data_IF_482598699124
#
_entry.id   IF_482598699124
#
_cell.length_a   1.000
_cell.length_b   1.000
_cell.length_c   1.000
_cell.angle_alpha   90.00
_cell.angle_beta   90.00
_cell.angle_gamma   90.00
#
_symmetry.space_group_name_H-M   'P 1'
#
loop_
_entity.id
_entity.type
_entity.pdbx_description
1 polymer ?
#
# COMPACT_ATOMS: atom_id res chain seq x y z
N UNK A 1 8.18 7.33 -27.08
CA UNK A 1 7.24 8.53 -26.97
C UNK A 1 6.83 8.73 -25.61
N UNK A 2 7.52 9.90 -25.80
CA UNK A 2 7.05 11.34 -26.29
C UNK A 2 6.87 12.57 -25.37
N UNK A 3 8.17 13.25 -25.28
CA UNK A 3 7.98 14.62 -24.14
C UNK A 3 7.07 15.75 -24.28
N UNK A 4 5.69 15.26 -24.27
CA UNK A 4 4.53 16.30 -23.64
C UNK A 4 5.10 17.60 -22.89
N UNK A 5 5.23 18.33 -22.79
CA UNK A 5 5.45 19.41 -21.93
C UNK A 5 4.15 19.30 -20.33
N UNK A 6 4.73 19.66 -19.50
CA UNK A 6 3.30 19.72 -18.58
C UNK A 6 3.29 20.91 -18.40
N UNK A 7 2.58 21.27 -19.78
CA UNK A 7 1.88 22.73 -19.69
C UNK A 7 0.95 22.09 -18.89
N UNK A 8 -0.15 21.08 -18.26
CA UNK A 8 -1.21 20.90 -17.57
C UNK A 8 -1.14 21.54 -16.42
N UNK A 9 0.43 21.02 -15.58
CA UNK A 9 0.52 21.53 -14.07
C UNK A 9 0.62 23.13 -14.00
N UNK A 10 -0.45 23.85 -13.19
CA UNK A 10 -0.41 25.39 -12.49
C UNK A 10 1.41 25.19 -12.12
N UNK A 11 2.38 26.39 -12.18
CA UNK A 11 3.70 26.54 -11.26
C UNK A 11 3.60 26.38 -9.56
N UNK A 12 2.13 27.07 -8.99
CA UNK A 12 2.37 27.29 -7.91
C UNK A 12 1.76 25.55 -7.35
N UNK A 13 0.88 25.05 -7.95
CA UNK A 13 0.72 23.28 -7.35
C UNK A 13 1.82 22.52 -7.60
N UNK A 14 2.80 22.51 -8.89
CA UNK A 14 4.03 21.99 -8.96
C UNK A 14 4.98 21.88 -7.39
N UNK A 15 4.96 23.42 -7.19
CA UNK A 15 5.80 23.57 -6.53
C UNK A 15 5.12 22.86 -4.97
N UNK A 16 4.41 22.87 -4.21
CA UNK A 16 3.20 22.29 -3.80
C UNK A 16 3.40 20.35 -3.87
N UNK A 17 3.42 20.09 -4.83
CA UNK A 17 3.49 18.56 -4.79
C UNK A 17 4.90 18.82 -4.49
N UNK A 18 5.82 18.88 -5.01
CA UNK A 18 7.66 18.35 -4.98
C UNK A 18 7.54 18.81 -3.75
N UNK A 19 7.29 20.00 -2.81
CA UNK A 19 7.44 19.96 -1.20
C UNK A 19 6.88 18.57 -0.35
N UNK A 20 5.50 18.39 -0.86
CA UNK A 20 4.73 17.34 0.15
C UNK A 20 5.85 15.96 -0.57
N UNK A 21 6.18 15.85 -1.30
CA UNK A 21 6.83 14.59 -1.60
C UNK A 21 7.96 14.46 -1.36
N UNK A 22 8.86 15.35 -1.35
CA UNK A 22 10.24 15.70 -0.42
C UNK A 22 9.96 15.22 0.96
N UNK A 23 8.94 16.14 1.75
CA UNK A 23 8.93 15.52 3.29
C UNK A 23 8.33 14.05 3.26
N UNK A 24 7.59 13.17 1.96
CA UNK A 24 7.19 12.09 2.14
C UNK A 24 8.44 10.98 1.74
N UNK A 25 9.54 11.53 1.39
CA UNK A 25 10.55 10.46 0.77
C UNK A 25 11.41 10.57 2.21
N UNK A 26 11.82 11.83 2.63
CA UNK A 26 12.53 11.77 3.80
C UNK A 26 11.84 11.31 4.89
N UNK A 27 10.36 11.12 5.15
CA UNK A 27 9.89 10.17 6.29
C UNK A 27 10.18 8.76 5.68
N UNK A 28 10.36 8.24 4.50
CA UNK A 28 10.08 6.62 4.19
C UNK A 28 11.76 5.82 4.35
N UNK A 29 12.87 7.57 4.05
CA UNK A 29 14.20 7.08 4.47
C UNK A 29 14.54 7.39 5.83
N UNK A 30 14.13 7.94 6.64
CA UNK A 30 14.19 8.41 7.81
C UNK A 30 14.47 7.14 8.72
N UNK A 31 15.57 6.73 9.24
CA UNK A 31 16.11 5.68 10.46
C UNK A 31 15.20 5.71 11.94
N UNK A 32 14.74 4.63 12.10
CA UNK A 32 14.09 5.04 13.83
C UNK A 32 15.01 5.92 14.54
N UNK A 33 14.50 6.93 15.05
CA UNK A 33 15.05 8.15 15.98
C UNK A 33 15.63 7.26 16.87
N UNK A 34 16.66 7.86 17.52
CA UNK A 34 17.39 6.83 18.53
C UNK A 34 16.62 7.17 19.81
N UNK A 35 16.17 7.77 20.00
CA UNK A 35 15.10 7.48 21.53
C UNK A 35 13.84 6.54 21.28
N UNK A 36 13.93 5.50 20.21
CA UNK A 36 12.93 4.56 19.73
C UNK A 36 13.17 3.09 20.39
N UNK A 37 14.79 3.37 21.16
CA UNK A 37 14.94 1.95 21.81
C UNK A 37 13.89 1.43 22.98
N UNK A 38 13.33 2.25 23.31
CA UNK A 38 12.54 1.79 24.64
C UNK A 38 11.08 1.46 23.81
N UNK A 39 10.62 2.08 22.78
CA UNK A 39 9.59 1.59 22.36
C UNK A 39 9.94 0.10 21.04
N UNK A 40 11.31 0.10 20.87
CA UNK A 40 11.24 -1.34 20.58
C UNK A 40 11.10 -2.50 21.06
N UNK A 41 11.84 -2.17 22.29
CA UNK A 41 11.21 -3.19 23.11
C UNK A 41 9.91 -3.50 23.45
N UNK A 42 9.26 -2.39 23.36
CA UNK A 42 7.75 -2.87 24.01
C UNK A 42 6.85 -3.03 22.39
N UNK A 43 7.64 -2.73 21.36
CA UNK A 43 7.44 -3.41 19.98
C UNK A 43 7.46 -4.88 19.78
N UNK A 44 8.71 -5.29 20.03
CA UNK A 44 9.26 -6.41 20.22
C UNK A 44 8.80 -7.44 21.33
N UNK A 45 8.27 -7.40 22.13
CA UNK A 45 7.10 -8.09 23.51
C UNK A 45 5.70 -7.60 22.72
N UNK A 46 4.96 -6.91 21.84
CA UNK A 46 4.01 -7.15 21.29
C UNK A 46 3.86 -7.95 20.16
N UNK A 47 4.78 -7.52 19.47
CA UNK A 47 5.06 -8.82 18.37
C UNK A 47 5.01 -10.44 18.75
N UNK A 48 5.69 -10.46 20.04
CA UNK A 48 5.66 -11.94 20.39
C UNK A 48 4.47 -12.19 21.49
N UNK A 49 3.40 -10.98 21.62
CA UNK A 49 2.60 -10.94 22.07
C UNK A 49 1.03 -11.74 21.02
N UNK A 50 1.69 -11.67 20.03
CA UNK A 50 0.66 -12.37 18.74
C UNK A 50 0.59 -13.57 19.23
N UNK A 51 -0.74 -14.40 18.87
CA UNK A 51 -0.54 -15.87 19.22
C UNK A 51 -0.64 -16.58 18.04
N UNK A 52 0.04 -17.31 17.84
CA UNK A 52 0.75 -18.35 16.76
C UNK A 52 -0.69 -18.55 15.56
N UNK A 53 -1.76 -18.97 15.90
CA UNK A 53 -2.73 -18.75 15.33
C UNK A 53 -2.46 -17.53 13.91
N UNK A 54 -2.75 -16.37 15.02
CA UNK A 54 -2.89 -14.81 14.27
C UNK A 54 -1.65 -14.72 13.18
N UNK A 55 -0.68 -15.13 13.52
CA UNK A 55 0.77 -15.46 12.68
C UNK A 55 0.75 -15.95 11.48
N UNK A 56 -0.32 -17.12 11.57
CA UNK A 56 -0.42 -18.15 10.22
C UNK A 56 -1.59 -18.02 9.87
N UNK A 57 -3.29 -17.07 9.98
CA UNK A 57 -3.75 -16.74 9.76
C UNK A 57 -3.44 -15.52 8.66
N UNK A 58 -2.40 -14.62 8.96
CA UNK A 58 -2.35 -13.65 8.49
C UNK A 58 -0.80 -14.19 7.48
N UNK A 59 -0.38 -14.87 7.43
CA UNK A 59 0.38 -15.68 6.85
C UNK A 59 -0.16 -15.86 5.93
N UNK A 60 -0.85 -16.69 5.74
CA UNK A 60 -1.99 -17.84 4.49
C UNK A 60 -2.72 -16.53 3.89
N UNK A 61 -3.03 -15.36 4.58
CA UNK A 61 -4.04 -14.45 3.65
C UNK A 61 -2.95 -13.63 2.93
N UNK A 62 -1.67 -13.25 3.68
CA UNK A 62 -0.99 -12.69 2.62
C UNK A 62 -0.42 -13.30 1.44
N UNK A 63 -0.53 -14.83 1.73
CA UNK A 63 -0.46 -15.44 0.44
C UNK A 63 -0.92 -15.59 -0.97
N UNK A 64 -2.33 -15.50 -0.06
CA UNK A 64 -3.88 -15.58 -1.23
C UNK A 64 -3.94 -13.92 -1.69
N UNK A 65 -3.66 -13.72 -0.94
CA UNK A 65 -3.44 -11.97 -1.76
C UNK A 65 -2.60 -11.55 -2.41
N UNK A 66 -1.17 -12.06 -1.85
CA UNK A 66 -0.07 -12.05 -3.91
C UNK A 66 -0.66 -12.80 -4.53
N UNK A 67 -0.89 -14.11 -4.42
CA UNK A 67 -1.48 -14.81 -5.39
C UNK A 67 -2.89 -14.18 -6.43
N UNK A 68 -3.75 -13.77 -5.50
CA UNK A 68 -4.79 -13.02 -6.33
C UNK A 68 -4.29 -12.01 -7.21
N UNK A 69 -3.51 -10.90 -6.17
CA UNK A 69 -3.24 -9.82 -7.27
C UNK A 69 -2.58 -10.78 -8.41
N UNK A 70 -1.67 -11.43 -8.67
CA UNK A 70 -0.75 -11.95 -9.62
C UNK A 70 -1.43 -12.75 -10.85
N UNK A 71 -2.47 -12.98 -10.20
CA UNK A 71 -3.09 -13.89 -11.18
C UNK A 71 -4.45 -14.27 -11.68
N UNK A 72 -5.02 -13.09 -10.42
CA UNK A 72 -6.57 -13.05 -11.04
C UNK A 72 -7.07 -11.55 -10.97
N UNK A 73 -5.95 -10.61 -10.53
CA UNK A 73 -6.55 -9.09 -10.79
C UNK A 73 -6.74 -8.99 -12.50
N UNK A 74 -6.28 -9.65 -13.21
CA UNK A 74 -6.42 -8.84 -14.96
C UNK A 74 -7.73 -9.33 -15.37
N UNK A 75 -8.50 -9.81 -14.69
CA UNK A 75 -9.91 -9.87 -14.70
C UNK A 75 -10.78 -9.05 -14.34
N UNK A 76 -10.43 -8.46 -13.36
CA UNK A 76 -11.60 -7.43 -12.18
C UNK A 76 -10.88 -5.78 -12.00
N UNK A 77 -10.12 -5.70 -12.89
CA UNK A 77 -9.82 -3.94 -12.60
C UNK A 77 -10.24 -3.12 -13.47
N UNK A 78 -10.09 -1.56 -12.94
CA UNK A 78 -10.85 -0.85 -13.84
C UNK A 78 -9.74 -0.62 -14.64
N UNK A 79 -10.14 0.20 -16.45
CA UNK A 79 -9.22 0.55 -17.17
C UNK A 79 -8.75 1.69 -17.06
N UNK A 80 -7.07 1.82 -17.38
CA UNK A 80 -6.45 3.27 -17.08
C UNK A 80 -7.51 4.64 -17.57
N UNK A 81 -7.29 5.54 -16.41
CA UNK A 81 -8.48 6.76 -17.13
C UNK A 81 -7.59 7.88 -17.73
N UNK A 82 -8.01 8.61 -18.56
CA UNK A 82 -6.97 10.03 -18.53
C UNK A 82 -8.11 11.12 -18.23
N UNK A 83 -7.50 12.57 -17.75
CA UNK A 83 -7.36 12.92 -17.27
C UNK A 83 -7.27 14.62 -18.34
N UNK A 84 -7.78 15.64 -17.82
CA UNK A 84 -7.21 16.87 -18.64
C UNK A 84 -6.54 17.67 -17.69
N UNK A 85 -6.26 17.01 -16.52
CA UNK A 85 -4.84 17.61 -16.08
C UNK A 85 -4.63 17.09 -14.52
N UNK A 86 -2.99 17.26 -14.55
CA UNK A 86 -2.56 16.63 -13.52
C UNK A 86 -3.69 16.88 -12.03
N UNK A 87 -3.92 18.21 -11.49
CA UNK A 87 -4.53 18.50 -10.43
C UNK A 87 -5.80 17.89 -10.63
N UNK A 88 -6.55 17.53 -11.67
CA UNK A 88 -8.00 17.29 -11.49
C UNK A 88 -7.77 15.77 -10.96
N UNK A 89 -6.87 15.20 -11.74
CA UNK A 89 -6.76 13.87 -11.41
C UNK A 89 -5.86 13.85 -10.06
N UNK A 90 -5.15 14.31 -9.11
CA UNK A 90 -4.77 14.33 -7.91
C UNK A 90 -6.07 14.41 -6.88
N UNK A 91 -6.79 15.42 -7.44
CA UNK A 91 -8.49 15.84 -7.16
C UNK A 91 -9.19 14.44 -6.93
N UNK A 92 -9.44 13.36 -7.82
CA UNK A 92 -10.52 12.49 -8.15
C UNK A 92 -9.52 11.27 -7.07
N UNK A 93 -7.61 11.12 -7.30
CA UNK A 93 -7.13 10.36 -6.50
C UNK A 93 -7.72 10.72 -4.91
N UNK A 94 -7.84 12.01 -4.08
CA UNK A 94 -7.88 12.32 -3.19
C UNK A 94 -9.41 12.04 -2.91
N UNK A 95 -10.28 11.78 -4.02
CA UNK A 95 -11.57 11.40 -3.38
C UNK A 95 -11.47 9.95 -3.52
N UNK A 96 -10.68 9.37 -3.96
CA UNK A 96 -11.15 7.80 -4.01
C UNK A 96 -10.58 7.66 -2.71
N UNK A 97 -9.43 8.18 -2.28
CA UNK A 97 -8.36 7.72 -0.86
C UNK A 97 -9.62 7.45 0.16
N UNK A 98 -10.35 9.49 0.52
CA UNK A 98 -11.63 9.82 1.34
C UNK A 98 -12.53 8.47 1.36
N UNK A 99 -13.25 8.32 -0.23
CA UNK A 99 -14.54 6.89 -0.28
C UNK A 99 -14.28 5.69 0.72
N UNK A 100 -12.83 5.23 0.36
CA UNK A 100 -12.19 4.22 0.70
C UNK A 100 -11.96 4.21 2.33
N UNK A 101 -11.49 5.29 2.52
CA UNK A 101 -11.44 5.69 4.29
C UNK A 101 -12.69 5.34 4.76
N UNK A 102 -13.95 6.15 4.55
CA UNK A 102 -15.27 5.82 4.94
C UNK A 102 -15.57 4.48 4.98
N UNK A 103 -15.75 3.97 3.66
CA UNK A 103 -15.92 2.54 4.08
C UNK A 103 -15.17 1.21 4.54
N UNK A 104 -13.99 0.98 4.89
CA UNK A 104 -13.21 0.86 5.46
C UNK A 104 -13.44 1.32 7.43
N UNK A 105 -14.17 2.31 7.28
CA UNK A 105 -14.48 2.68 9.08
C UNK A 105 -16.03 1.89 9.25
N UNK A 106 -16.95 1.89 8.69
CA UNK A 106 -17.84 1.70 8.49
C UNK A 106 -17.94 -0.59 8.71
N UNK A 107 -17.11 -0.83 8.30
CA UNK A 107 -16.79 -2.30 8.52
C UNK A 107 -16.19 -2.43 9.29
N UNK A 108 -15.35 -1.99 10.06
CA UNK A 108 -14.99 -1.81 11.55
C UNK A 108 -15.90 -1.80 12.63
N UNK A 109 -16.79 -0.78 11.98
CA UNK A 109 -17.91 -0.64 13.22
C UNK A 109 -19.27 -1.62 13.26
N UNK A 110 -19.56 -2.22 12.24
CA UNK A 110 -20.40 -3.38 11.92
C UNK A 110 -19.81 -4.67 12.57
N UNK A 111 -18.90 -4.98 12.43
CA UNK A 111 -18.39 -6.33 13.02
C UNK A 111 -17.29 -6.14 14.43
N UNK A 112 -17.77 -5.05 15.11
CA UNK A 112 -17.09 -5.02 17.01
C UNK A 112 -18.69 -4.88 17.41
N UNK A 113 -19.67 -5.35 17.27
CA UNK A 113 -20.86 -5.88 17.79
C UNK A 113 -21.08 -7.50 18.41
N UNK A 114 -20.26 -7.84 17.55
CA UNK A 114 -20.34 -9.74 17.66
C UNK A 114 -18.75 -10.37 18.09
N UNK A 115 -18.04 -9.88 18.66
CA UNK A 115 -16.75 -10.39 19.14
C UNK A 115 -15.74 -10.52 18.62
N UNK A 116 -14.61 -11.11 19.23
CA UNK A 116 -12.67 -11.38 18.64
C UNK A 116 -13.20 -12.51 17.59
N UNK A 117 -14.24 -13.27 17.18
CA UNK A 117 -14.45 -14.10 16.24
C UNK A 117 -15.04 -14.05 15.05
N UNK A 118 -15.14 -13.02 14.51
CA UNK A 118 -16.09 -12.61 13.22
C UNK A 118 -14.40 -11.63 12.61
N UNK A 119 -13.69 -10.55 13.58
CA UNK A 119 -12.79 -9.81 12.82
C UNK A 119 -11.62 -10.34 12.20
N UNK A 120 -11.55 -11.94 12.08
CA UNK A 120 -10.37 -12.96 11.67
C UNK A 120 -10.78 -13.16 10.22
N UNK A 121 -12.44 -13.42 10.13
CA UNK A 121 -12.78 -13.68 9.14
C UNK A 121 -13.16 -12.33 8.08
N UNK A 122 -13.08 -11.21 8.35
CA UNK A 122 -12.94 -10.20 7.68
C UNK A 122 -11.66 -9.53 7.33
N UNK A 123 -10.48 -10.13 7.44
CA UNK A 123 -8.91 -9.68 7.47
C UNK A 123 -8.69 -9.88 6.05
N UNK A 124 -9.31 -10.51 5.24
CA UNK A 124 -9.09 -11.08 3.68
C UNK A 124 -9.91 -9.94 3.13
N UNK A 125 -10.90 -9.77 3.64
CA UNK A 125 -11.79 -8.51 2.81
C UNK A 125 -11.18 -6.95 3.13
N UNK A 126 -10.87 -6.71 4.45
CA UNK A 126 -9.74 -5.23 4.50
C UNK A 126 -8.77 -5.14 3.52
N UNK A 127 -8.20 -6.84 3.30
CA UNK A 127 -7.12 -5.82 2.48
C UNK A 127 -7.56 -6.03 1.06
N UNK A 128 -8.28 -7.10 0.73
CA UNK A 128 -8.82 -6.86 -0.73
C UNK A 128 -9.67 -5.40 -0.82
N UNK A 129 -10.26 -4.60 -0.07
CA UNK A 129 -10.38 -3.17 -0.30
C UNK A 129 -9.41 -2.29 -0.50
N UNK A 130 -8.27 -2.35 0.20
CA UNK A 130 -6.82 -1.97 -0.01
C UNK A 130 -6.16 -1.95 -1.31
N UNK A 131 -6.55 -3.11 -1.68
CA UNK A 131 -5.96 -3.25 -2.97
C UNK A 131 -6.42 -2.69 -4.27
N UNK A 132 -7.84 -3.23 -3.79
CA UNK A 132 -9.06 -2.29 -4.81
C UNK A 132 -8.96 -0.88 -4.92
N UNK A 133 -8.68 -0.09 -4.15
CA UNK A 133 -8.08 0.97 -3.55
C UNK A 133 -6.77 1.26 -4.79
N UNK A 134 -5.71 0.40 -4.44
CA UNK A 134 -4.26 0.82 -5.43
C UNK A 134 -5.07 1.01 -6.63
N UNK A 135 -5.53 -0.16 -7.08
CA UNK A 135 -6.12 -0.35 -8.50
C UNK A 135 -6.68 0.77 -9.40
N UNK A 136 -7.90 1.20 -8.34
CA UNK A 136 -8.26 2.43 -9.21
C UNK A 136 -7.70 3.83 -8.88
N UNK A 137 -6.67 3.47 -7.82
CA UNK A 137 -5.18 4.74 -7.98
C UNK A 137 -4.24 4.70 -9.40
N UNK A 138 -3.94 3.14 -9.38
CA UNK A 138 -3.26 3.23 -10.80
C UNK A 138 -4.11 3.38 -11.92
N UNK A 139 -5.12 3.01 -11.80
CA UNK A 139 -5.97 3.40 -13.16
C UNK A 139 -6.03 4.89 -13.08
N UNK A 140 -6.41 5.91 -12.33
CA UNK A 140 -6.56 7.27 -12.27
C UNK A 140 -5.66 7.74 -12.67
N UNK A 141 -4.10 7.17 -12.19
CA UNK A 141 -2.82 7.24 -12.50
C UNK A 141 -2.46 7.23 -14.16
N UNK A 142 -3.61 6.65 -14.92
CA UNK A 142 -3.30 6.15 -16.43
C UNK A 142 -2.30 4.56 -16.07
N UNK A 143 -2.11 3.72 -15.63
CA UNK A 143 -1.86 2.98 -15.72
C UNK A 143 -2.42 1.58 -15.40
N UNK A 144 -1.76 0.81 -16.10
CA UNK A 144 -2.88 -0.32 -16.51
C UNK A 144 -2.32 -1.93 -15.46
N UNK A 145 -3.37 -1.81 -14.73
CA UNK A 145 -2.93 -3.45 -13.59
C UNK A 145 -3.30 -4.29 -14.42
N UNK A 146 -3.61 -4.69 -15.70
CA UNK A 146 -3.29 -5.73 -16.21
C UNK A 146 -2.24 -6.24 -16.57
N UNK A 147 -1.01 -5.19 -16.67
CA UNK A 147 0.11 -5.65 -17.00
C UNK A 147 0.37 -6.00 -15.82
N UNK A 148 1.41 -7.22 -16.00
CA UNK A 148 2.23 -8.23 -14.66
C UNK A 148 3.18 -7.07 -14.01
N UNK A 149 3.87 -5.86 -14.54
CA UNK A 149 4.95 -5.63 -13.72
C UNK A 149 4.73 -4.20 -13.03
N UNK A 150 2.78 -3.70 -13.71
CA UNK A 150 2.06 -3.06 -12.62
C UNK A 150 1.42 -3.58 -11.63
N UNK A 151 1.11 -4.89 -11.67
CA UNK A 151 1.00 -5.82 -10.30
C UNK A 151 1.78 -5.67 -9.23
N UNK A 152 3.10 -5.89 -9.61
CA UNK A 152 4.12 -5.92 -9.18
C UNK A 152 4.18 -4.39 -8.34
N UNK A 153 4.34 -3.61 -9.36
CA UNK A 153 4.52 -2.49 -8.69
C UNK A 153 3.80 -2.04 -7.37
N UNK A 154 2.50 -2.60 -7.55
CA UNK A 154 1.49 -2.07 -6.49
C UNK A 154 1.22 -2.88 -5.06
N UNK A 155 2.13 -4.01 -5.62
CA UNK A 155 2.23 -5.03 -4.12
C UNK A 155 3.26 -4.23 -3.58
N UNK A 156 4.71 -3.67 -4.26
CA UNK A 156 5.81 -2.89 -3.77
C UNK A 156 5.17 -1.49 -3.23
N UNK A 157 3.93 -1.14 -3.77
CA UNK A 157 3.72 0.02 -2.68
C UNK A 157 2.95 -0.04 -1.49
N UNK A 158 2.23 -1.69 -1.72
CA UNK A 158 2.12 -1.89 -0.69
C UNK A 158 2.71 -2.49 0.64
N UNK A 159 3.62 -2.92 0.64
CA UNK A 159 4.30 -3.48 1.01
C UNK A 159 5.30 -2.29 1.48
N UNK A 160 5.62 -1.18 0.84
CA UNK A 160 6.24 0.27 1.35
C UNK A 160 5.42 0.88 2.33
N UNK A 161 4.39 0.64 2.31
CA UNK A 161 3.47 1.57 3.22
C UNK A 161 3.76 0.55 4.53
N UNK A 162 3.68 -0.53 4.63
CA UNK A 162 3.48 -1.29 5.83
C UNK A 162 4.39 -1.79 6.32
N UNK A 163 5.87 -1.30 5.40
CA UNK A 163 7.20 -2.14 6.01
C UNK A 163 7.43 -1.62 7.26
N UNK A 164 8.39 -2.53 7.84
CA UNK A 164 8.69 -2.74 9.06
C UNK A 164 9.76 -1.28 8.91
N UNK A 165 10.43 -0.74 10.03
CA UNK A 165 11.25 0.33 9.98
C UNK A 165 12.59 -0.51 8.84
N UNK A 166 13.15 -1.45 9.26
CA UNK A 166 14.43 -1.96 8.83
C UNK A 166 14.20 -1.64 7.13
N UNK A 167 13.30 -2.47 6.78
CA UNK A 167 13.19 -2.88 5.64
C UNK A 167 12.44 -1.55 4.91
N UNK A 168 12.05 -0.88 5.29
CA UNK A 168 11.39 0.57 4.80
C UNK A 168 12.33 1.11 3.46
N UNK A 169 13.24 1.65 3.89
CA UNK A 169 14.23 2.69 2.88
C UNK A 169 15.15 1.38 2.02
N UNK A 170 14.72 0.28 1.89
CA UNK A 170 14.82 -0.76 0.67
C UNK A 170 14.15 -0.92 -0.10
N UNK A 171 12.68 -0.93 0.57
CA UNK A 171 11.53 -1.07 -0.46
C UNK A 171 11.27 0.31 -1.06
N UNK A 172 11.55 1.23 -0.07
CA UNK A 172 11.60 2.95 -0.59
C UNK A 172 12.22 2.74 -2.00
N UNK A 173 13.88 2.02 -1.94
CA UNK A 173 15.07 2.57 -2.87
C UNK A 173 14.73 1.69 -4.50
N UNK A 174 13.68 0.75 -3.85
CA UNK A 174 12.98 -0.30 -5.53
C UNK A 174 11.90 0.86 -6.27
N UNK A 175 11.15 0.98 -5.47
CA UNK A 175 9.74 2.05 -5.64
C UNK A 175 10.66 3.32 -6.27
N UNK A 176 11.60 3.85 -5.87
CA UNK A 176 12.30 4.97 -6.64
C UNK A 176 12.94 4.81 -7.90
N UNK A 177 13.27 3.53 -8.13
CA UNK A 177 14.30 3.04 -9.02
C UNK A 177 12.81 1.72 -9.75
N UNK A 178 12.27 2.13 -9.93
CA UNK A 178 10.99 1.21 -9.99
C UNK A 178 11.32 0.45 -11.69
N UNK A 179 11.84 1.40 -12.46
CA UNK A 179 11.64 1.12 -14.35
C UNK A 179 13.15 0.20 -14.03
N UNK A 180 13.89 0.45 -13.68
CA UNK A 180 15.11 -0.59 -13.53
C UNK A 180 14.83 -1.73 -12.74
N UNK A 181 14.53 -1.84 -11.50
CA UNK A 181 13.79 -2.86 -11.00
C UNK A 181 12.93 -3.83 -11.92
N UNK A 182 12.21 -3.40 -12.50
CA UNK A 182 11.43 -4.29 -13.19
C UNK A 182 11.93 -4.82 -14.29
N UNK A 183 13.06 -4.13 -14.81
CA UNK A 183 14.14 -5.14 -16.30
C UNK A 183 14.51 -5.93 -15.75
N UNK A 184 14.84 -6.13 -14.56
CA UNK A 184 15.23 -7.55 -13.63
C UNK A 184 14.75 -8.69 -13.26
N UNK A 185 12.93 -8.13 -13.54
CA UNK A 185 11.97 -9.19 -13.03
C UNK A 185 11.71 -9.90 -14.74
N UNK A 186 11.42 -10.91 -14.40
CA UNK A 186 10.75 -11.63 -15.85
C UNK A 186 9.39 -11.47 -16.14
N UNK A 187 9.28 -11.54 -17.61
CA UNK A 187 8.56 -10.41 -18.38
C UNK A 187 7.23 -11.55 -18.19
N UNK A 188 6.58 -12.63 -17.60
CA UNK A 188 5.75 -13.25 -17.37
C UNK A 188 5.65 -13.69 -15.70
N UNK A 189 4.44 -13.88 -15.71
CA UNK A 189 4.09 -14.39 -14.06
C UNK A 189 4.35 -15.74 -13.76
N UNK A 190 4.82 -16.79 -14.93
CA UNK A 190 4.41 -17.98 -14.65
C UNK A 190 6.00 -18.55 -14.49
N UNK A 191 7.30 -17.62 -14.95
CA UNK A 191 8.59 -17.64 -15.07
C UNK A 191 9.06 -17.12 -13.69
N UNK A 192 7.87 -15.99 -12.80
CA UNK A 192 7.98 -15.57 -11.09
C UNK A 192 7.86 -16.65 -10.41
N UNK A 193 9.19 -16.35 -9.31
CA UNK A 193 9.25 -16.98 -8.12
C UNK A 193 8.51 -16.09 -7.10
N UNK A 194 7.18 -16.94 -7.30
CA UNK A 194 5.79 -15.85 -6.16
C UNK A 194 6.82 -16.31 -4.86
N UNK A 195 7.11 -17.37 -4.58
CA UNK A 195 7.08 -18.26 -3.23
C UNK A 195 9.25 -17.33 -3.07
N UNK A 196 9.63 -17.29 -2.91
CA UNK A 196 10.86 -16.18 -2.95
C UNK A 196 10.18 -14.87 -2.31
N UNK A 197 9.10 -14.51 -3.48
CA UNK A 197 8.73 -13.08 -3.21
C UNK A 197 8.10 -12.85 -2.13
N UNK A 198 7.01 -14.37 -1.85
CA UNK A 198 5.83 -14.15 -0.51
C UNK A 198 6.72 -14.25 0.68
N UNK A 199 8.24 -15.23 0.76
CA UNK A 199 8.75 -14.95 2.19
C UNK A 199 9.61 -13.43 2.24
N UNK A 200 9.98 -13.12 1.43
CA UNK A 200 10.62 -11.65 1.14
C UNK A 200 8.96 -10.69 1.98
N UNK A 201 8.25 -11.05 1.05
CA UNK A 201 7.52 -10.07 1.09
C UNK A 201 6.68 -9.95 2.99
N UNK A 202 6.39 -11.11 3.52
CA UNK A 202 5.84 -11.52 4.71
C UNK A 202 7.04 -11.20 5.43
N UNK A 203 7.68 -11.21 5.39
CA UNK A 203 9.14 -10.56 6.37
C UNK A 203 9.69 -9.37 6.45
N UNK A 204 9.00 -8.62 5.08
CA UNK A 204 9.31 -7.16 4.92
C UNK A 204 8.19 -5.91 6.34
N UNK A 205 6.82 -6.60 5.49
CA UNK A 205 5.77 -6.34 6.08
C UNK A 205 6.14 -6.45 7.82
N UNK A 206 5.67 -5.42 8.46
CA UNK A 206 5.48 -5.32 9.63
C UNK A 206 4.14 -6.12 10.29
N UNK A 207 4.16 -7.50 10.68
CA UNK A 207 2.95 -8.14 10.72
C UNK A 207 2.06 -7.73 12.06
N UNK A 208 2.51 -6.69 13.20
CA UNK A 208 1.71 -5.93 13.96
C UNK A 208 0.89 -4.66 13.58
N UNK A 209 1.08 -4.64 12.37
CA UNK A 209 0.57 -3.50 11.48
C UNK A 209 -0.89 -4.06 10.86
N UNK A 210 -0.25 -5.88 10.03
CA UNK A 210 -1.46 -6.74 9.55
C UNK A 210 -2.30 -6.96 11.04
N UNK A 211 -2.09 -7.44 12.59
CA UNK A 211 -2.83 -7.60 13.40
C UNK A 211 -3.64 -6.72 14.08
N UNK A 212 -3.33 -5.32 13.86
CA UNK A 212 -4.18 -4.12 14.03
C UNK A 212 -5.46 -4.02 13.31
N UNK A 213 -5.36 -5.19 12.27
CA UNK A 213 -6.56 -4.83 11.42
C UNK A 213 -7.70 -6.07 11.73
N UNK A 214 -6.92 -7.17 12.91
CA UNK A 214 -7.88 -7.76 13.44
C UNK A 214 -8.75 -6.77 14.58
N UNK A 215 -9.76 -6.88 14.83
CA UNK A 215 -10.18 -6.42 16.01
C UNK A 215 -10.42 -7.15 17.02
N UNK A 216 -9.19 -6.76 17.78
CA UNK A 216 -9.04 -7.32 19.43
C UNK A 216 -9.22 -6.43 20.26
N UNK A 217 -9.80 -5.56 20.00
CA UNK A 217 -10.76 -4.36 20.84
C UNK A 217 -11.15 -3.46 20.57
N UNK A 218 -12.77 -3.62 20.67
CA UNK A 218 -13.74 -2.43 20.72
C UNK A 218 -13.71 -1.73 19.13
N UNK A 219 -15.29 -2.21 18.62
CA UNK A 219 -15.52 -1.52 17.20
C UNK A 219 -14.77 -0.14 16.94
N UNK A 220 -15.09 0.82 17.98
CA UNK A 220 -14.49 1.73 17.41
C UNK A 220 -13.15 2.11 17.16
N UNK A 221 -12.36 1.61 18.26
CA UNK A 221 -10.58 1.50 18.18
C UNK A 221 -10.50 0.98 16.45
N UNK A 222 -11.05 0.06 16.17
CA UNK A 222 -10.99 -0.60 15.11
C UNK A 222 -11.18 -0.04 13.79
N UNK A 223 -11.77 0.94 13.68
CA UNK A 223 -12.94 1.96 12.45
C UNK A 223 -11.67 2.88 12.97
N UNK A 224 -10.92 3.23 13.99
CA UNK A 224 -9.89 4.46 13.56
C UNK A 224 -8.49 4.11 12.96
N UNK A 225 -8.28 2.50 13.39
CA UNK A 225 -7.53 2.36 12.77
C UNK A 225 -7.44 1.84 11.53
N UNK A 226 -8.33 1.03 11.06
CA UNK A 226 -8.56 1.03 9.66
C UNK A 226 -8.27 2.07 8.48
N UNK A 227 -9.13 3.34 9.04
CA UNK A 227 -9.06 4.68 8.72
C UNK A 227 -8.19 5.32 8.62
N UNK A 228 -6.70 4.85 9.18
CA UNK A 228 -4.97 5.78 9.42
C UNK A 228 -4.60 4.66 8.25
N UNK A 229 -4.74 3.18 8.56
CA UNK A 229 -3.78 2.53 7.54
C UNK A 229 -4.84 2.28 6.26
N UNK A 230 -5.52 2.71 5.81
CA UNK A 230 -6.36 3.64 4.41
C UNK A 230 -5.69 4.55 3.41
N UNK A 231 -5.53 5.64 4.87
CA UNK A 231 -4.94 6.67 4.59
C UNK A 231 -3.39 6.63 4.07
N UNK A 232 -2.86 5.89 5.41
CA UNK A 232 -1.51 5.78 5.10
C UNK A 232 -1.37 4.90 3.53
N UNK A 233 -1.85 3.92 3.10
CA UNK A 233 -1.50 3.09 1.87
C UNK A 233 -2.17 4.15 0.69
N UNK A 234 -3.30 5.31 0.52
CA UNK A 234 -3.28 5.89 -0.83
C UNK A 234 -2.36 7.47 -0.48
N UNK A 235 -1.77 7.65 0.72
CA UNK A 235 -0.60 8.84 0.50
C UNK A 235 0.33 8.47 0.10
N UNK A 236 0.50 6.73 0.35
CA UNK A 236 2.04 6.16 -0.13
C UNK A 236 1.62 5.77 -1.53
N UNK A 237 0.85 5.17 -2.08
CA UNK A 237 0.78 5.08 -3.79
C UNK A 237 0.66 6.60 -4.59
N UNK A 238 -0.42 7.70 -4.18
CA UNK A 238 0.08 8.98 -4.50
C UNK A 238 1.54 9.33 -4.99
N UNK A 239 2.37 9.18 -3.76
CA UNK A 239 3.22 9.57 -3.81
C UNK A 239 4.24 8.80 -4.89
N UNK A 240 3.93 7.49 -4.83
CA UNK A 240 4.68 6.56 -5.64
C UNK A 240 4.55 6.82 -7.31
N UNK A 241 3.46 7.48 -7.50
CA UNK A 241 3.16 7.68 -9.02
C UNK A 241 3.59 9.36 -9.19
N UNK A 242 3.56 10.24 -8.47
CA UNK A 242 3.94 11.21 -8.17
C UNK A 242 5.10 11.21 -8.27
N UNK A 243 6.53 10.39 -8.11
CA UNK A 243 7.83 9.89 -8.79
C UNK A 243 7.80 9.94 -9.67
N UNK A 244 7.19 8.48 -10.24
CA UNK A 244 7.40 7.76 -11.45
C UNK A 244 6.84 8.84 -12.74
N UNK A 245 5.67 9.61 -12.37
CA UNK A 245 5.44 10.67 -13.48
C UNK A 245 6.04 12.53 -13.43
N UNK A 246 6.72 12.83 -12.25
CA UNK A 246 7.24 14.01 -11.97
C UNK A 246 9.06 13.93 -12.80
N UNK A 247 9.52 11.97 -12.62
CA UNK A 247 10.65 11.85 -12.90
C UNK A 247 11.73 12.48 -11.93
N UNK A 248 11.37 12.12 -10.37
CA UNK A 248 11.69 12.57 -9.56
C UNK A 248 13.00 11.38 -9.11
N UNK A 249 14.27 12.00 -9.27
CA UNK A 249 15.11 10.80 -8.63
C UNK A 249 15.35 11.28 -7.05
#
# INVERSE_FOLDING_TARGET
MGGESFEEMSPLYRKRVLIELAFWQRKMMKKQPIGSVWAKNIQTKLNKLIPEKIHQAITFTIEKMVKGVLFGAQYTTALPKTYSSFQLREAYVLRLIETYKKTASIEGAVTGAGGILMGVADFPALLAIKLKMLFDIAATYGYDVRQYKERLFLLTVFQLAFSSHQHRAEVYNRVLHWESYAEGLPDDVDSFDWRTFQLEYRDYIDLAKMAQLIPVIGAAVGAVVNYQLVQQLGTAAMNCYRMRMLKVE
#
